data_IF_683880017828
#
_entry.id   IF_683880017828
#
_cell.length_a   1.000
_cell.length_b   1.000
_cell.length_c   1.000
_cell.angle_alpha   90.00
_cell.angle_beta   90.00
_cell.angle_gamma   90.00
#
_symmetry.space_group_name_H-M   'P 1'
#
loop_
_entity.id
_entity.type
_entity.pdbx_description
1 polymer ?
#
# COMPACT_ATOMS: atom_id res chain seq x y z
N UNK A 1 12.15 -9.01 4.23
CA UNK A 1 10.15 -8.59 4.15
C UNK A 1 9.33 -7.38 4.44
N UNK A 2 9.34 -7.61 6.34
CA UNK A 2 8.13 -7.22 6.62
C UNK A 2 8.34 -5.45 6.27
N UNK A 3 9.83 -5.35 6.61
CA UNK A 3 10.52 -3.74 7.00
C UNK A 3 9.95 -3.42 5.28
N UNK A 4 9.71 -3.61 4.47
CA UNK A 4 9.29 -3.57 3.13
C UNK A 4 7.86 -2.94 2.72
N UNK A 5 7.16 -3.76 3.32
CA UNK A 5 5.37 -3.61 3.79
C UNK A 5 5.25 -2.66 4.38
N UNK A 6 5.77 -2.83 5.47
CA UNK A 6 4.98 -1.64 6.51
C UNK A 6 5.75 -0.06 5.93
N UNK A 7 6.99 0.10 4.96
CA UNK A 7 7.61 1.58 5.21
C UNK A 7 6.67 1.46 3.67
N UNK A 8 6.38 0.53 2.68
CA UNK A 8 5.73 1.63 1.37
C UNK A 8 3.99 1.12 1.46
N UNK A 9 3.21 0.33 2.57
CA UNK A 9 2.43 0.70 3.25
C UNK A 9 1.77 2.06 3.94
N UNK A 10 3.12 1.86 5.09
CA UNK A 10 2.87 2.44 6.51
C UNK A 10 2.80 3.88 6.31
N UNK A 11 4.05 4.43 5.35
CA UNK A 11 4.00 5.88 4.93
C UNK A 11 2.88 6.57 4.04
N UNK A 12 2.27 6.04 2.83
CA UNK A 12 1.00 6.35 2.29
C UNK A 12 0.04 5.99 3.39
N UNK A 13 -0.58 5.14 4.15
CA UNK A 13 -1.20 5.35 4.43
C UNK A 13 -1.60 6.55 5.80
N UNK A 14 -0.38 6.64 6.45
CA UNK A 14 0.13 7.70 7.61
C UNK A 14 0.00 8.97 6.76
N UNK A 15 0.49 9.11 5.77
CA UNK A 15 0.23 10.57 4.97
C UNK A 15 -1.69 10.78 5.02
N UNK A 16 -2.18 9.72 3.97
CA UNK A 16 -3.41 9.90 3.71
C UNK A 16 -4.41 10.36 5.15
N UNK A 17 -4.12 9.62 6.52
CA UNK A 17 -4.71 9.50 7.16
C UNK A 17 -4.62 11.20 7.61
N UNK A 18 -2.85 11.81 7.72
CA UNK A 18 -2.37 12.83 8.20
C UNK A 18 -3.63 14.04 7.34
N UNK A 19 -3.49 13.55 5.85
CA UNK A 19 -4.62 14.93 5.13
C UNK A 19 -5.89 15.12 5.48
N UNK A 20 -6.06 13.80 5.83
CA UNK A 20 -7.88 13.58 6.27
C UNK A 20 -8.05 14.32 7.55
N UNK A 21 -7.09 13.99 8.94
CA UNK A 21 -7.44 14.69 10.14
C UNK A 21 -7.01 15.98 9.75
N UNK A 22 -5.95 16.47 9.20
CA UNK A 22 -5.67 18.01 8.59
C UNK A 22 -6.44 18.96 8.01
N UNK A 23 -7.24 18.46 7.24
CA UNK A 23 -8.45 18.57 6.82
C UNK A 23 -9.42 18.72 7.28
N UNK A 24 -9.84 17.97 8.36
CA UNK A 24 -11.08 18.06 9.18
C UNK A 24 -10.56 18.84 10.56
N UNK A 25 -9.75 18.93 10.72
CA UNK A 25 -8.98 20.39 12.02
C UNK A 25 -9.07 21.58 11.10
N UNK A 26 -8.46 21.84 10.06
CA UNK A 26 -8.84 23.19 9.18
C UNK A 26 -10.42 23.52 8.91
N UNK A 27 -11.08 22.88 8.66
CA UNK A 27 -12.80 23.07 8.34
C UNK A 27 -12.88 23.66 10.35
N UNK A 28 -12.82 22.83 10.51
CA UNK A 28 -13.76 22.01 12.25
C UNK A 28 -13.67 23.78 13.33
N UNK A 29 -12.08 24.43 13.12
CA UNK A 29 -11.47 25.46 13.19
C UNK A 29 -11.65 26.56 12.84
N UNK A 30 -12.73 26.94 11.12
CA UNK A 30 -12.52 27.91 10.84
C UNK A 30 -11.96 27.99 9.53
N UNK A 31 -10.74 27.96 9.59
CA UNK A 31 -9.17 27.99 9.51
C UNK A 31 -9.38 28.47 8.01
N UNK A 32 -10.10 27.21 7.44
CA UNK A 32 -9.99 27.43 6.37
C UNK A 32 -11.33 26.29 5.54
N UNK A 33 -11.74 26.77 4.89
CA UNK A 33 -12.88 25.55 3.87
C UNK A 33 -11.88 24.76 2.71
N UNK A 34 -11.85 23.65 3.48
CA UNK A 34 -11.42 22.75 2.65
C UNK A 34 -12.83 21.89 1.79
N UNK A 35 -12.68 21.65 0.34
CA UNK A 35 -13.55 20.92 -0.15
C UNK A 35 -13.65 19.26 0.59
N UNK A 36 -14.78 18.59 0.78
CA UNK A 36 -15.23 17.37 0.75
C UNK A 36 -14.09 16.41 -0.19
N UNK A 37 -14.42 17.06 -1.25
CA UNK A 37 -13.60 16.35 -2.51
C UNK A 37 -12.38 16.34 -2.88
N UNK A 38 -12.00 17.53 -2.59
CA UNK A 38 -10.39 17.63 -2.57
C UNK A 38 -9.91 16.61 -1.11
N UNK A 39 -10.16 16.82 0.14
CA UNK A 39 -9.91 16.12 0.85
C UNK A 39 -10.02 14.27 0.70
N UNK A 40 -10.82 13.73 -0.04
CA UNK A 40 -11.79 12.52 -0.23
C UNK A 40 -10.60 11.92 -1.26
N UNK A 41 -10.05 12.93 -2.19
CA UNK A 41 -9.07 12.17 -3.48
C UNK A 41 -8.10 12.69 -2.98
N UNK A 42 -7.44 13.55 -2.41
CA UNK A 42 -5.95 13.37 -1.72
C UNK A 42 -5.45 12.60 -0.76
N UNK A 43 -6.79 12.05 0.40
CA UNK A 43 -6.46 11.13 1.48
C UNK A 43 -6.78 9.88 0.73
N UNK A 44 -7.79 9.52 -0.62
CA UNK A 44 -8.35 8.07 -1.02
C UNK A 44 -6.94 8.08 -2.04
N UNK A 45 -6.40 8.69 -2.56
CA UNK A 45 -5.55 8.92 -3.16
C UNK A 45 -3.74 7.64 -2.48
N UNK A 46 -3.62 8.57 -1.35
CA UNK A 46 -2.47 8.49 -0.03
C UNK A 46 -2.47 6.74 0.16
N UNK A 47 -4.53 6.37 0.25
CA UNK A 47 -4.61 5.49 0.88
C UNK A 47 -4.59 4.33 -0.60
N UNK A 48 -5.05 4.53 -1.62
CA UNK A 48 -5.19 3.40 -2.51
C UNK A 48 -3.25 3.34 -2.94
N UNK A 49 -2.56 4.55 -2.91
CA UNK A 49 -0.80 4.27 -3.01
C UNK A 49 -0.70 2.84 -1.55
N UNK A 50 -0.90 2.96 -0.35
CA UNK A 50 -0.96 2.53 0.23
C UNK A 50 -0.91 0.71 0.21
N UNK A 51 -2.08 0.38 -0.52
CA UNK A 51 -2.99 -0.83 -1.08
C UNK A 51 -1.54 -1.59 -1.86
N UNK A 52 -1.37 -0.23 -3.02
CA UNK A 52 -0.31 -0.70 -3.66
C UNK A 52 1.08 -1.18 -3.38
N UNK A 53 1.48 -0.21 -2.13
CA UNK A 53 2.46 -0.68 -1.77
C UNK A 53 2.47 -1.94 -0.48
N UNK A 54 1.44 -2.28 -0.20
CA UNK A 54 1.02 -3.37 0.40
C UNK A 54 1.25 -4.98 -1.10
N UNK A 55 0.93 -4.37 -1.72
CA UNK A 55 1.00 -5.64 -2.64
C UNK A 55 2.49 -5.55 -3.90
N UNK A 56 3.17 -4.55 -3.51
CA UNK A 56 4.13 -4.66 -3.80
C UNK A 56 5.08 -5.29 -2.58
N UNK A 57 4.84 -5.31 -1.58
CA UNK A 57 5.77 -5.67 -0.64
C UNK A 57 5.53 -7.21 -0.13
N UNK A 58 4.24 -7.35 -0.27
CA UNK A 58 3.87 -8.94 -0.38
C UNK A 58 4.61 -10.01 -1.37
N UNK A 59 4.60 -9.27 -3.24
CA UNK A 59 5.14 -9.56 -3.90
C UNK A 59 6.75 -9.56 -4.59
N UNK A 60 7.25 -8.70 -3.65
CA UNK A 60 8.70 -8.13 -3.33
C UNK A 60 9.23 -8.82 -1.97
N UNK A 61 8.97 -9.83 -1.80
CA UNK A 61 9.27 -11.06 -0.58
C UNK A 61 9.75 -12.02 -0.80
N UNK A 62 11.37 -12.37 -0.47
CA UNK A 62 11.63 -13.66 -0.17
C UNK A 62 11.17 -14.58 0.63
N UNK A 63 10.07 -15.69 -0.18
CA UNK A 63 9.91 -16.68 0.59
C UNK A 63 10.91 -17.91 1.47
N UNK A 64 12.28 -17.73 0.83
CA UNK A 64 13.19 -18.56 1.02
C UNK A 64 13.95 -18.51 2.04
N UNK A 65 15.14 -19.04 2.55
CA UNK A 65 15.69 -18.46 3.68
C UNK A 65 16.98 -17.44 3.37
N UNK A 66 16.76 -17.28 2.09
CA UNK A 66 17.54 -16.20 1.37
C UNK A 66 16.77 -14.94 1.52
N UNK A 67 17.49 -13.45 1.87
CA UNK A 67 16.84 -12.64 2.11
C UNK A 67 16.44 -11.59 0.61
N UNK A 68 17.37 -11.81 -0.37
CA UNK A 68 17.25 -11.26 -1.82
C UNK A 68 17.63 -10.10 -1.28
N UNK A 69 17.36 -9.34 -2.87
CA UNK A 69 18.26 -7.91 -2.93
C UNK A 69 17.37 -7.03 -1.87
N UNK A 70 17.40 -5.96 -1.51
CA UNK A 70 17.32 -4.45 -0.86
C UNK A 70 16.04 -4.35 -1.03
N UNK A 71 15.41 -4.13 -2.73
CA UNK A 71 13.95 -4.04 -3.25
C UNK A 71 13.56 -5.17 -3.29
N UNK A 72 13.94 -6.38 -3.39
CA UNK A 72 12.95 -8.27 -3.31
C UNK A 72 12.23 -7.69 -5.17
N UNK A 73 13.08 -7.08 -5.97
CA UNK A 73 12.52 -7.23 -7.49
C UNK A 73 12.72 -8.22 -8.05
N UNK A 74 13.40 -9.45 -7.92
CA UNK A 74 13.70 -10.59 -8.54
C UNK A 74 12.89 -11.60 -8.09
N UNK A 75 11.93 -11.33 -7.03
CA UNK A 75 10.85 -11.71 -6.29
C UNK A 75 9.40 -11.56 -6.73
N UNK A 76 9.44 -10.86 -7.80
CA UNK A 76 7.88 -10.33 -8.09
C UNK A 76 7.66 -11.26 -9.10
N UNK A 77 8.61 -11.94 -9.88
CA UNK A 77 8.20 -12.16 -10.91
C UNK A 77 7.76 -13.52 -10.77
N UNK A 78 8.14 -14.30 -10.07
CA UNK A 78 8.10 -15.72 -9.46
C UNK A 78 6.88 -16.26 -8.37
N UNK A 79 6.90 -14.90 -7.38
CA UNK A 79 5.38 -14.88 -6.61
C UNK A 79 4.72 -14.24 -7.71
N UNK A 80 4.31 -13.74 -8.52
CA UNK A 80 3.65 -13.74 -9.64
C UNK A 80 2.91 -14.94 -10.10
N UNK A 81 3.77 -15.86 -10.48
CA UNK A 81 3.46 -16.68 -11.08
C UNK A 81 3.17 -18.31 -10.43
N UNK A 82 3.71 -17.89 -9.04
CA UNK A 82 3.45 -19.05 -7.92
C UNK A 82 1.59 -17.89 -7.25
N UNK A 83 1.21 -17.07 -7.64
CA UNK A 83 0.15 -16.71 -7.25
C UNK A 83 -1.14 -17.55 -8.37
N UNK A 84 -0.26 -17.17 -9.31
CA UNK A 84 -1.58 -17.49 -10.40
C UNK A 84 -1.62 -19.07 -10.35
N UNK A 85 -0.58 -19.85 -10.29
CA UNK A 85 -0.87 -21.44 -10.03
C UNK A 85 -1.77 -21.62 -9.14
N UNK A 86 -1.93 -20.81 -7.56
CA UNK A 86 -2.41 -21.26 -6.72
C UNK A 86 -3.95 -20.97 -7.05
N UNK A 87 -4.31 -19.75 -7.97
CA UNK A 87 -5.49 -19.28 -7.84
C UNK A 87 -5.64 -20.04 -9.14
N UNK A 88 -5.41 -20.98 -10.02
CA UNK A 88 -5.86 -21.89 -10.92
C UNK A 88 -6.28 -22.92 -10.48
N UNK A 89 -5.52 -23.84 -9.58
CA UNK A 89 -5.67 -24.87 -8.71
C UNK A 89 -6.90 -24.79 -7.69
N UNK A 90 -7.13 -23.78 -7.05
CA UNK A 90 -8.43 -23.49 -6.27
C UNK A 90 -9.63 -24.00 -7.31
N UNK A 91 -9.42 -23.21 -8.51
CA UNK A 91 -10.34 -23.23 -9.39
C UNK A 91 -10.99 -24.43 -10.17
N UNK A 92 -10.03 -25.32 -9.86
CA UNK A 92 -10.01 -26.97 -10.31
C UNK A 92 -10.43 -27.55 -8.67
N UNK A 93 -10.88 -27.20 -7.86
CA UNK A 93 -11.02 -27.80 -6.39
C UNK A 93 -12.96 -27.60 -6.40
#
# INVERSE_FOLDING_TARGET
MARRVAIATGIPSIMGMGVFVGSYFLVSRQIMDVPPGITLLASGGFFLLGLGGLSYGVLSASWEQNAGTLLGLEHIKPNIQRMRESIRAQKQT
#
